data_IF_849169653862
#
_entry.id   IF_849169653862
#
_cell.length_a   1.000
_cell.length_b   1.000
_cell.length_c   1.000
_cell.angle_alpha   90.00
_cell.angle_beta   90.00
_cell.angle_gamma   90.00
#
_symmetry.space_group_name_H-M   'P 1'
#
loop_
_entity.id
_entity.type
_entity.pdbx_description
1 polymer ?
#
# COMPACT_ATOMS: atom_id res chain seq x y z
N UNK A 1 16.78 -0.37 -4.75
CA UNK A 1 16.12 -0.76 -5.86
C UNK A 1 15.12 -0.40 -6.52
N UNK A 2 15.00 -0.48 -8.24
CA UNK A 2 13.49 -0.06 -8.63
C UNK A 2 12.87 -1.23 -8.31
N UNK A 3 11.33 -1.23 -8.33
CA UNK A 3 10.57 -2.26 -8.16
C UNK A 3 9.63 -3.04 -9.53
N UNK A 4 9.72 -4.13 -10.08
CA UNK A 4 9.20 -4.43 -11.07
C UNK A 4 7.66 -4.37 -10.92
N UNK A 5 6.59 -4.02 -12.28
CA UNK A 5 5.72 -3.92 -12.22
C UNK A 5 4.54 -5.03 -11.43
N UNK A 6 4.88 -6.14 -11.93
CA UNK A 6 4.49 -7.40 -11.27
C UNK A 6 4.58 -7.92 -9.88
N UNK A 7 6.12 -7.34 -8.81
CA UNK A 7 6.29 -7.27 -7.62
C UNK A 7 5.35 -6.29 -6.99
N UNK A 8 5.37 -4.93 -7.81
CA UNK A 8 4.53 -3.76 -7.09
C UNK A 8 2.76 -4.28 -6.87
N UNK A 9 2.06 -5.00 -8.01
CA UNK A 9 0.95 -5.17 -7.75
C UNK A 9 0.98 -6.57 -6.83
N UNK A 10 1.58 -7.67 -6.56
CA UNK A 10 2.01 -8.30 -5.61
C UNK A 10 2.00 -8.19 -4.11
N UNK A 11 3.11 -6.93 -4.15
CA UNK A 11 2.66 -6.44 -3.10
C UNK A 11 1.59 -5.57 -2.54
N UNK A 12 0.93 -4.70 -2.78
CA UNK A 12 -0.47 -4.27 -2.83
C UNK A 12 -1.74 -4.97 -2.70
N UNK A 13 -1.75 -6.62 -3.42
CA UNK A 13 -2.59 -7.69 -3.03
C UNK A 13 -2.33 -8.24 -1.81
N UNK A 14 -1.42 -9.08 -1.68
CA UNK A 14 -0.76 -9.09 -0.35
C UNK A 14 -1.05 -8.11 0.76
N UNK A 15 -0.54 -6.47 0.93
CA UNK A 15 -0.68 -5.65 2.30
C UNK A 15 -2.14 -5.48 2.18
N UNK A 16 -3.03 -5.14 0.92
CA UNK A 16 -4.51 -4.54 1.03
C UNK A 16 -5.50 -5.72 1.16
N UNK A 17 -5.36 -7.01 0.54
CA UNK A 17 -6.24 -7.97 0.08
C UNK A 17 -5.71 -9.21 1.06
N UNK A 18 -4.61 -9.51 1.80
CA UNK A 18 -4.17 -10.33 2.59
C UNK A 18 -4.11 -11.71 1.42
N UNK A 19 -3.73 -11.52 0.17
CA UNK A 19 -3.57 -12.69 -0.99
C UNK A 19 -2.55 -13.11 -0.52
N UNK A 20 -2.13 -14.49 -0.70
CA UNK A 20 -1.09 -15.46 -0.66
C UNK A 20 -0.47 -14.95 -2.25
N UNK A 21 0.81 -14.28 -1.94
CA UNK A 21 1.58 -13.46 -3.75
C UNK A 21 1.61 -14.97 -4.74
N UNK A 22 2.05 -16.39 -3.88
CA UNK A 22 1.62 -17.68 -4.48
C UNK A 22 0.41 -18.33 -5.13
N UNK A 23 -0.59 -17.76 -4.82
CA UNK A 23 -1.84 -18.11 -4.82
C UNK A 23 -2.52 -17.80 -6.27
N UNK A 24 -3.46 -18.50 -6.50
CA UNK A 24 -4.32 -18.09 -7.70
C UNK A 24 -4.70 -16.56 -7.50
N UNK A 25 -5.04 -15.81 -8.51
CA UNK A 25 -5.50 -14.31 -8.41
C UNK A 25 -7.16 -14.69 -8.41
N UNK A 26 -7.80 -13.87 -7.79
CA UNK A 26 -9.19 -13.99 -7.21
C UNK A 26 -10.02 -13.90 -8.10
N UNK A 27 -11.19 -14.42 -9.00
CA UNK A 27 -11.85 -13.91 -9.86
C UNK A 27 -12.53 -12.59 -9.39
N UNK A 28 -12.67 -12.24 -8.25
CA UNK A 28 -12.79 -10.56 -8.34
C UNK A 28 -11.91 -10.56 -7.30
N UNK A 29 -11.70 -9.14 -7.71
CA UNK A 29 -10.93 -8.64 -6.63
C UNK A 29 -11.46 -7.72 -5.80
N UNK A 30 -11.17 -8.38 -4.44
CA UNK A 30 -11.22 -7.77 -3.33
C UNK A 30 -10.63 -6.24 -2.91
N UNK A 31 -11.05 -5.13 -2.33
CA UNK A 31 -10.52 -4.20 -2.24
C UNK A 31 -10.54 -3.18 -3.68
N UNK A 32 -10.58 -3.33 -4.61
CA UNK A 32 -10.25 -2.97 -5.98
C UNK A 32 -10.06 -1.36 -5.79
N UNK A 33 -10.96 -0.28 -5.03
CA UNK A 33 -10.75 0.90 -5.00
C UNK A 33 -9.79 1.25 -4.13
N UNK A 34 -9.61 0.23 -3.23
CA UNK A 34 -8.18 0.73 -2.51
C UNK A 34 -6.68 0.58 -3.11
N UNK A 35 -6.89 -0.73 -4.11
CA UNK A 35 -5.94 -1.00 -5.16
C UNK A 35 -5.88 0.09 -6.30
N UNK A 36 -6.70 0.19 -6.49
CA UNK A 36 -6.10 1.75 -7.38
C UNK A 36 -5.94 2.65 -6.55
N UNK A 37 -6.65 3.08 -5.88
CA UNK A 37 -6.05 4.57 -5.17
C UNK A 37 -4.48 4.19 -4.77
N UNK A 38 -3.75 2.95 -4.18
CA UNK A 38 -2.61 2.99 -4.10
C UNK A 38 -1.95 3.06 -4.68
N UNK A 39 -2.23 2.54 -6.17
CA UNK A 39 -1.04 2.42 -7.28
C UNK A 39 -1.21 3.73 -7.77
N UNK A 40 -2.19 4.63 -7.84
CA UNK A 40 -2.41 5.93 -8.48
C UNK A 40 -0.90 6.66 -7.77
N UNK A 41 -1.71 6.47 -6.46
CA UNK A 41 -0.22 7.33 -4.98
C UNK A 41 1.10 7.06 -5.66
N UNK A 42 1.41 5.40 -6.07
CA UNK A 42 2.80 5.30 -6.51
C UNK A 42 2.58 5.74 -7.73
N UNK A 43 2.28 5.82 -8.87
CA UNK A 43 2.67 5.94 -9.58
C UNK A 43 2.63 7.79 -10.23
N UNK A 44 2.67 8.68 -9.29
CA UNK A 44 3.17 9.87 -9.08
C UNK A 44 2.28 10.96 -8.43
N UNK A 45 0.94 10.39 -8.12
CA UNK A 45 0.06 10.96 -7.28
C UNK A 45 -0.08 11.74 -6.15
N UNK A 46 1.03 10.51 -5.36
CA UNK A 46 1.09 10.51 -4.09
C UNK A 46 2.81 12.01 -3.43
N UNK A 47 2.24 12.40 -2.23
CA UNK A 47 2.90 13.23 -1.90
C UNK A 47 4.33 12.62 -2.06
N UNK A 48 5.56 13.33 -2.83
CA UNK A 48 6.96 13.15 -3.12
C UNK A 48 7.04 11.82 -3.88
N UNK A 49 6.06 11.74 -4.55
CA UNK A 49 6.26 10.34 -5.28
C UNK A 49 7.14 10.06 -6.58
N UNK A 50 7.07 11.61 -6.75
CA UNK A 50 7.89 11.71 -7.69
C UNK A 50 9.94 12.31 -7.53
N UNK A 51 10.05 11.90 -6.18
CA UNK A 51 11.29 11.97 -5.73
C UNK A 51 12.10 10.72 -6.27
N UNK A 52 13.23 11.08 -6.56
CA UNK A 52 14.01 9.45 -7.09
C UNK A 52 14.57 8.66 -5.79
N UNK A 53 14.25 9.00 -4.37
CA UNK A 53 14.62 7.86 -3.26
C UNK A 53 13.03 6.97 -3.57
N UNK A 54 11.94 7.81 -3.85
CA UNK A 54 10.46 7.16 -3.84
C UNK A 54 10.15 6.36 -5.04
N UNK A 55 10.66 7.17 -6.67
CA UNK A 55 9.69 6.85 -7.68
C UNK A 55 9.94 5.33 -8.02
N UNK A 56 9.45 4.72 -8.51
CA UNK A 56 9.07 3.47 -8.50
C UNK A 56 9.72 2.36 -7.48
N UNK A 57 10.54 2.51 -6.04
CA UNK A 57 11.13 2.05 -4.93
C UNK A 57 10.18 1.51 -4.15
N UNK A 58 10.54 0.51 -3.55
CA UNK A 58 10.11 0.01 -2.36
C UNK A 58 9.73 0.64 -0.99
N UNK A 59 10.50 2.19 -0.98
CA UNK A 59 10.03 3.14 -0.19
C UNK A 59 8.32 3.61 -0.70
N UNK A 60 8.42 3.96 -2.30
CA UNK A 60 7.53 5.06 -2.93
C UNK A 60 6.78 3.48 -2.89
N UNK A 61 6.48 2.50 -2.79
CA UNK A 61 5.32 1.35 -2.38
C UNK A 61 4.73 1.61 -1.01
N UNK A 62 6.19 1.13 -0.08
CA UNK A 62 5.38 1.74 1.50
C UNK A 62 4.41 3.20 1.74
N UNK A 63 5.07 4.34 0.93
CA UNK A 63 4.98 5.35 1.00
C UNK A 63 3.29 5.81 0.78
N UNK A 64 2.92 4.96 -0.68
CA UNK A 64 1.97 5.15 -0.64
C UNK A 64 0.89 4.33 -0.12
N UNK A 65 1.43 3.46 0.34
CA UNK A 65 0.19 2.83 1.94
C UNK A 65 0.10 3.59 2.67
N UNK A 66 1.05 3.88 3.32
CA UNK A 66 0.92 5.37 4.53
C UNK A 66 0.03 5.94 4.18
N UNK A 67 0.12 7.16 3.13
CA UNK A 67 -0.52 7.73 2.84
C UNK A 67 -2.30 7.30 2.21
N UNK A 68 -2.19 6.52 2.06
CA UNK A 68 -3.48 6.11 1.56
C UNK A 68 -4.10 5.54 3.44
N UNK A 69 -3.50 5.00 4.31
CA UNK A 69 -4.18 4.44 5.14
C UNK A 69 -4.29 5.86 6.06
N UNK A 70 -3.42 7.02 6.38
CA UNK A 70 -2.94 8.58 7.11
C UNK A 70 -4.40 9.30 6.41
N UNK A 71 -4.51 9.45 5.19
CA UNK A 71 -5.67 10.48 4.50
C UNK A 71 -6.68 9.93 3.24
N UNK A 72 -6.44 8.98 2.94
CA UNK A 72 -7.50 8.73 1.76
C UNK A 72 -8.34 7.51 1.99
N UNK A 73 -8.22 6.27 3.04
CA UNK A 73 -8.63 5.89 2.82
C UNK A 73 -10.25 5.44 4.07
N UNK A 74 -11.40 5.46 3.19
CA UNK A 74 -12.55 5.84 3.93
C UNK A 74 -12.81 5.73 5.59
N UNK A 75 -13.25 6.42 6.29
CA UNK A 75 -13.46 6.49 7.49
C UNK A 75 -14.90 6.70 8.28
N UNK A 76 -15.44 6.63 9.30
CA UNK A 76 -17.08 7.50 9.23
C UNK A 76 -16.36 8.73 9.99
N UNK A 77 -15.30 9.05 10.37
CA UNK A 77 -15.09 10.36 10.78
C UNK A 77 -13.58 10.67 11.01
N UNK A 78 -12.68 11.80 11.20
CA UNK A 78 -11.34 12.17 10.91
C UNK A 78 -10.70 11.50 12.51
N UNK A 79 -11.29 11.54 13.64
CA UNK A 79 -10.67 10.84 14.88
C UNK A 79 -10.68 9.46 14.81
N UNK A 80 -11.72 8.50 13.94
CA UNK A 80 -11.95 7.28 13.46
C UNK A 80 -10.71 6.75 12.89
N UNK A 81 -10.21 8.11 11.74
CA UNK A 81 -9.19 7.34 10.63
C UNK A 81 -7.87 7.69 11.32
N UNK A 82 -8.12 8.69 12.57
CA UNK A 82 -6.74 8.47 13.10
C UNK A 82 -6.09 7.60 14.01
N UNK A 83 -7.26 6.69 15.17
CA UNK A 83 -7.13 5.98 15.66
C UNK A 83 -7.16 4.69 15.36
N UNK A 84 -7.46 4.49 13.97
CA UNK A 84 -7.46 3.28 13.22
C UNK A 84 -5.81 3.51 12.85
N UNK A 85 -5.64 4.49 12.20
CA UNK A 85 -4.18 4.69 11.24
C UNK A 85 -3.18 4.36 12.77
N UNK A 86 -3.30 4.39 13.96
CA UNK A 86 -2.54 4.76 15.08
C UNK A 86 -2.48 3.38 15.99
N UNK A 87 -3.89 2.83 15.83
CA UNK A 87 -3.62 1.92 17.07
C UNK A 87 -4.68 0.88 16.31
N UNK A 88 -4.91 0.87 15.54
CA UNK A 88 -6.28 -0.55 14.96
C UNK A 88 -5.49 -0.96 13.45
N UNK A 89 -6.39 -1.32 13.00
CA UNK A 89 -6.29 -2.21 11.33
C UNK A 89 -5.86 -1.13 10.52
N UNK A 90 -6.03 0.52 10.56
CA UNK A 90 -4.33 1.21 9.78
C UNK A 90 -3.17 0.67 10.43
N UNK A 91 -2.94 1.05 11.44
CA UNK A 91 -1.68 0.64 11.93
C UNK A 91 -1.10 -1.10 11.33
N UNK A 92 -2.15 -1.93 11.63
CA UNK A 92 -1.69 -3.24 11.18
C UNK A 92 -1.41 -3.43 9.52
N UNK A 93 -2.27 -2.44 8.38
CA UNK A 93 -1.72 -2.14 7.32
C UNK A 93 -0.34 -1.94 7.06
N UNK A 94 -0.29 -0.96 7.83
CA UNK A 94 1.36 -0.44 7.53
C UNK A 94 1.88 -1.33 8.44
N UNK A 95 2.02 -1.74 9.16
CA UNK A 95 3.39 -2.82 9.55
C UNK A 95 3.68 -3.81 8.41
N UNK A 96 2.49 -4.49 7.94
CA UNK A 96 2.48 -5.49 6.78
C UNK A 96 3.52 -5.15 5.56
N UNK A 97 2.84 -3.20 5.42
CA UNK A 97 3.49 -2.49 3.76
C UNK A 97 5.02 -2.99 4.52
N UNK A 98 5.28 -2.54 5.93
CA UNK A 98 6.99 -2.29 6.26
C UNK A 98 7.44 -3.94 5.61
N UNK A 99 6.84 -4.91 6.64
CA UNK A 99 7.60 -6.21 6.49
C UNK A 99 7.75 -6.53 5.31
N UNK A 100 6.73 -6.17 3.96
CA UNK A 100 6.53 -6.67 2.44
C UNK A 100 7.50 -6.29 1.83
N UNK A 101 7.44 -4.82 2.11
CA UNK A 101 8.63 -3.73 1.46
C UNK A 101 9.92 -4.33 1.46
N UNK A 102 10.30 -4.50 2.96
CA UNK A 102 11.31 -4.95 3.66
C UNK A 102 12.10 -6.52 2.76
N UNK A 103 10.99 -7.10 2.63
CA UNK A 103 11.06 -8.21 1.93
C UNK A 103 11.59 -8.32 0.47
N UNK A 104 11.07 -7.14 -0.29
CA UNK A 104 11.48 -6.82 -1.72
C UNK A 104 12.76 -6.48 -2.10
N UNK A 105 13.66 -6.08 -0.64
CA UNK A 105 15.16 -5.73 -0.95
C UNK A 105 15.89 -6.17 -0.60
N UNK A 106 15.72 -7.54 0.92
CA UNK A 106 16.51 -8.50 0.72
C UNK A 106 16.96 -9.37 -0.02
#
# INVERSE_FOLDING_TARGET
RKVQWHEALGFFMNVLCETNPTGALPEVLPNERALRKVQELYEGRGRGSQLDSARGTAWGLLNSVTEFVDHERRARSNEYRMDSAWFGQGAQIKQRALDTALQLVA
#
